data_IF_339849505225
#
_entry.id   IF_339849505225
#
_cell.length_a   1.000
_cell.length_b   1.000
_cell.length_c   1.000
_cell.angle_alpha   90.00
_cell.angle_beta   90.00
_cell.angle_gamma   90.00
#
_symmetry.space_group_name_H-M   'P 1'
#
loop_
_entity.id
_entity.type
_entity.pdbx_description
1 polymer ?
#
# COMPACT_ATOMS: atom_id res chain seq x y z
N UNK A 1 0.52 -13.61 9.99
CA UNK A 1 -0.56 -12.72 9.15
C UNK A 1 -0.61 -13.30 7.93
N UNK A 2 -2.17 -13.70 8.29
CA UNK A 2 -3.18 -14.22 6.85
C UNK A 2 -3.33 -13.33 5.84
N UNK A 3 -3.11 -13.84 4.44
CA UNK A 3 -3.37 -13.05 3.71
C UNK A 3 -4.06 -12.09 3.38
N UNK A 4 -5.24 -12.61 3.69
CA UNK A 4 -6.91 -11.92 3.80
C UNK A 4 -6.43 -10.47 4.12
N UNK A 5 -5.99 -10.44 5.83
CA UNK A 5 -5.58 -9.48 6.22
C UNK A 5 -5.18 -8.11 5.74
N UNK A 6 -3.95 -8.78 4.86
CA UNK A 6 -3.15 -7.81 4.65
C UNK A 6 -4.65 -7.47 3.21
N UNK A 7 -4.67 -8.31 2.36
CA UNK A 7 -6.03 -7.74 1.31
C UNK A 7 -6.84 -6.95 1.36
N UNK A 8 -7.51 -6.97 2.51
CA UNK A 8 -8.61 -6.07 3.20
C UNK A 8 -7.75 -4.96 3.57
N UNK A 9 -6.61 -4.70 4.23
CA UNK A 9 -5.88 -3.24 4.51
C UNK A 9 -5.76 -2.76 3.48
N UNK A 10 -5.11 -3.19 2.01
CA UNK A 10 -5.07 -2.82 1.01
C UNK A 10 -6.28 -1.86 0.46
N UNK A 11 -7.48 -2.74 0.13
CA UNK A 11 -8.35 -2.69 0.14
C UNK A 11 -8.81 -0.97 0.98
N UNK A 12 -8.47 -1.07 2.06
CA UNK A 12 -8.95 0.60 2.67
C UNK A 12 -8.36 1.79 2.31
N UNK A 13 -7.05 1.68 1.04
CA UNK A 13 -6.03 2.64 1.02
C UNK A 13 -6.87 3.41 0.08
N UNK A 14 -6.64 4.93 -0.30
CA UNK A 14 -6.80 5.59 -1.10
C UNK A 14 -6.40 4.64 -2.75
N UNK A 15 -7.39 4.83 -3.88
CA UNK A 15 -7.16 4.03 -5.06
C UNK A 15 -5.93 4.41 -5.79
N UNK A 16 -5.83 5.35 -5.72
CA UNK A 16 -4.05 5.68 -6.22
C UNK A 16 -3.17 5.15 -5.70
N UNK A 17 -3.39 4.73 -4.07
CA UNK A 17 -2.08 4.64 -3.53
C UNK A 17 -2.54 2.46 -3.63
N UNK A 18 -3.37 2.03 -3.53
CA UNK A 18 -3.92 1.02 -4.15
C UNK A 18 -3.27 0.11 -5.28
N UNK A 19 -3.37 1.04 -6.49
CA UNK A 19 -2.92 0.95 -7.89
C UNK A 19 -1.34 0.55 -8.07
N UNK A 20 -0.60 2.03 -7.50
CA UNK A 20 0.63 1.88 -7.29
C UNK A 20 1.23 0.50 -6.76
N UNK A 21 0.23 0.14 -5.60
CA UNK A 21 1.26 -0.86 -4.61
C UNK A 21 0.81 -2.18 -5.44
N UNK A 22 -0.16 -2.51 -6.12
CA UNK A 22 -0.38 -3.73 -6.72
C UNK A 22 0.79 -3.55 -8.26
N UNK A 23 0.65 -2.35 -8.75
CA UNK A 23 1.30 -2.50 -10.02
C UNK A 23 3.03 -2.46 -9.51
N UNK A 24 3.56 -2.42 -8.34
CA UNK A 24 4.85 -2.40 -8.00
C UNK A 24 5.01 -3.42 -7.28
N UNK A 25 4.10 -4.20 -6.49
CA UNK A 25 4.21 -5.49 -6.21
C UNK A 25 4.00 -6.77 -6.30
N UNK A 26 3.10 -6.77 -7.13
CA UNK A 26 2.50 -7.67 -7.83
C UNK A 26 2.47 -7.44 -9.15
N UNK A 27 2.56 -6.98 -9.83
CA UNK A 27 3.01 -6.54 -11.26
C UNK A 27 4.66 -6.47 -11.76
N UNK A 28 5.32 -6.40 -10.59
CA UNK A 28 6.85 -6.27 -10.53
C UNK A 28 6.97 -4.72 -10.70
N UNK A 29 6.66 -3.68 -11.70
CA UNK A 29 6.84 -2.67 -12.02
C UNK A 29 7.63 -1.91 -11.54
N UNK A 30 8.31 -1.03 -12.13
CA UNK A 30 9.28 0.08 -11.66
C UNK A 30 9.00 1.35 -11.78
N UNK A 31 8.94 1.93 -11.12
CA UNK A 31 7.85 3.44 -10.90
C UNK A 31 8.29 4.60 -11.73
N UNK A 32 9.18 4.17 -12.95
CA UNK A 32 9.29 4.74 -14.56
C UNK A 32 8.27 4.11 -15.38
N UNK A 33 7.98 2.70 -15.22
CA UNK A 33 6.90 2.26 -15.84
C UNK A 33 5.66 2.34 -15.28
N UNK A 34 5.19 2.68 -14.44
CA UNK A 34 4.12 2.29 -13.38
C UNK A 34 3.57 4.25 -13.78
N UNK A 35 4.75 5.52 -13.44
CA UNK A 35 4.56 6.86 -14.35
C UNK A 35 4.11 6.27 -15.55
N UNK A 36 4.00 5.74 -16.75
CA UNK A 36 4.24 6.10 -17.62
C UNK A 36 3.04 5.58 -17.88
N UNK A 37 2.30 4.36 -17.21
CA UNK A 37 1.33 3.44 -17.46
C UNK A 37 -0.03 4.62 -17.07
N UNK A 38 0.49 5.39 -15.86
CA UNK A 38 -0.92 5.87 -15.13
C UNK A 38 -0.83 7.44 -15.47
N UNK A 39 0.32 8.28 -16.64
CA UNK A 39 0.55 9.09 -17.37
C UNK A 39 0.73 10.33 -15.84
N UNK A 40 1.55 9.78 -15.10
CA UNK A 40 2.29 10.41 -13.66
C UNK A 40 3.53 10.38 -13.82
N UNK A 41 4.18 11.52 -12.86
CA UNK A 41 5.47 11.16 -12.83
C UNK A 41 5.90 10.17 -12.29
N UNK A 42 7.35 9.41 -12.50
CA UNK A 42 7.65 8.58 -11.40
C UNK A 42 7.84 8.81 -10.09
N UNK A 43 8.05 9.92 -9.69
CA UNK A 43 8.16 10.80 -8.55
C UNK A 43 6.74 10.25 -7.66
N UNK A 44 5.79 11.41 -8.34
CA UNK A 44 4.45 10.90 -7.93
C UNK A 44 4.15 9.57 -7.28
N UNK A 45 4.39 8.41 -8.62
CA UNK A 45 4.09 6.89 -8.21
C UNK A 45 4.89 6.75 -7.05
N UNK A 46 6.23 7.05 -6.78
CA UNK A 46 6.78 6.54 -5.78
C UNK A 46 6.40 7.48 -4.27
N UNK A 47 5.88 8.40 -4.40
CA UNK A 47 4.99 9.06 -3.27
C UNK A 47 3.90 8.06 -2.86
N UNK A 48 3.02 7.72 -4.16
CA UNK A 48 1.96 7.25 -3.69
C UNK A 48 2.14 5.47 -3.04
N UNK A 49 3.24 5.16 -3.28
CA UNK A 49 3.46 3.90 -2.83
C UNK A 49 3.87 3.62 -1.61
N UNK A 50 5.16 5.18 -1.47
CA UNK A 50 5.52 5.73 0.33
C UNK A 50 4.25 5.56 1.18
N UNK A 51 3.33 6.75 0.50
CA UNK A 51 2.00 6.60 1.95
C UNK A 51 1.17 5.53 1.75
N UNK A 52 1.37 4.85 0.76
CA UNK A 52 0.40 3.43 1.09
C UNK A 52 1.08 2.73 2.09
N UNK A 53 2.26 2.37 1.83
CA UNK A 53 3.08 1.31 2.61
C UNK A 53 2.74 1.86 4.24
N UNK A 54 3.42 3.26 4.26
CA UNK A 54 3.39 4.27 5.74
C UNK A 54 2.05 3.89 6.39
N UNK A 55 0.29 3.76 5.41
CA UNK A 55 -0.60 3.51 5.97
C UNK A 55 -0.88 2.18 6.62
N UNK A 56 -0.50 1.19 5.94
CA UNK A 56 -0.35 0.28 6.30
C UNK A 56 0.16 -0.12 7.30
N UNK A 57 1.29 0.38 7.45
CA UNK A 57 2.28 0.19 8.48
C UNK A 57 1.59 0.53 9.92
N UNK A 58 0.57 1.93 9.60
CA UNK A 58 0.26 2.52 11.35
C UNK A 58 -1.27 1.42 11.48
N UNK A 59 -1.94 1.04 10.37
CA UNK A 59 -3.06 -0.01 10.52
C UNK A 59 -2.77 -1.14 11.23
N UNK A 60 -1.38 -1.83 10.84
CA UNK A 60 -1.21 -2.97 11.57
C UNK A 60 -0.81 -2.97 13.37
N UNK A 61 -0.21 -1.62 13.22
CA UNK A 61 0.52 -1.29 14.58
C UNK A 61 -0.67 -1.16 15.56
N UNK A 62 -1.78 -0.26 15.14
CA UNK A 62 -3.22 -0.32 16.06
C UNK A 62 -3.38 -1.70 16.00
N UNK A 63 -4.14 -2.21 15.46
CA UNK A 63 -4.87 -3.69 15.35
C UNK A 63 -4.02 -4.73 16.18
N UNK A 64 -2.72 -4.36 16.62
CA UNK A 64 -1.66 -5.27 17.14
C UNK A 64 -1.50 -4.43 18.49
N UNK A 65 -1.51 -3.31 18.87
CA UNK A 65 -1.88 -2.47 19.95
C UNK A 65 -3.01 -3.22 20.77
N UNK A 66 -4.09 -2.77 19.90
CA UNK A 66 -5.31 -3.35 20.30
C UNK A 66 -5.71 -4.45 21.00
N UNK A 67 -5.23 -5.92 20.24
CA UNK A 67 -5.22 -7.19 20.48
C UNK A 67 -4.37 -6.71 22.15
N UNK A 68 -3.07 -6.95 22.12
CA UNK A 68 -2.39 -6.95 23.23
C UNK A 68 -3.44 -5.75 24.52
N UNK A 69 -4.01 -5.02 23.88
CA UNK A 69 -4.85 -4.10 25.59
C UNK A 69 -5.97 -4.88 26.07
N UNK A 70 -6.56 -6.11 25.03
CA UNK A 70 -7.82 -7.10 25.50
C UNK A 70 -7.31 -8.53 25.86
N UNK A 71 -5.88 -8.55 25.94
CA UNK A 71 -5.52 -9.89 26.83
C UNK A 71 -5.50 -9.49 27.76
#
# INVERSE_FOLDING_TARGET
MDPWTLEQAVVGLPTAQQTVLRMKYYLGLTFREIGETLAISANTAASRCRYGLESLRRHFERTQTEKEKLR
#
